data_IF_694958547750
#
_entry.id   IF_694958547750
#
_cell.length_a   1.000
_cell.length_b   1.000
_cell.length_c   1.000
_cell.angle_alpha   90.00
_cell.angle_beta   90.00
_cell.angle_gamma   90.00
#
_symmetry.space_group_name_H-M   'P 1'
#
loop_
_entity.id
_entity.type
_entity.pdbx_description
1 polymer ?
#
# COMPACT_ATOMS: atom_id res chain seq x y z
N UNK A 1 -18.39 -16.34 -2.68
CA UNK A 1 -19.40 -16.68 -4.88
C UNK A 1 -20.02 -15.61 -4.97
N UNK A 2 -20.73 -14.84 -3.70
CA UNK A 2 -21.65 -13.87 -4.36
C UNK A 2 -21.29 -12.79 -5.08
N UNK A 3 -20.25 -12.04 -5.26
CA UNK A 3 -20.01 -11.35 -6.45
C UNK A 3 -19.74 -11.41 -7.54
N UNK A 4 -19.39 -12.70 -8.15
CA UNK A 4 -18.90 -12.98 -9.39
C UNK A 4 -20.05 -12.95 -10.49
N UNK A 5 -21.60 -12.94 -10.28
CA UNK A 5 -22.81 -12.83 -11.38
C UNK A 5 -22.84 -11.18 -11.20
N UNK A 6 -22.28 -10.52 -10.76
CA UNK A 6 -22.84 -8.59 -10.69
C UNK A 6 -21.97 -8.23 -11.48
N UNK A 7 -20.81 -8.24 -11.94
CA UNK A 7 -19.63 -7.45 -12.28
C UNK A 7 -19.87 -7.16 -13.99
N UNK A 8 -20.93 -7.12 -14.60
CA UNK A 8 -20.73 -6.84 -15.82
C UNK A 8 -21.47 -5.62 -16.12
N UNK A 9 -21.65 -4.62 -15.31
CA UNK A 9 -22.31 -3.51 -15.94
C UNK A 9 -22.30 -2.23 -15.22
N UNK A 10 -21.25 -1.87 -14.06
CA UNK A 10 -20.85 -0.73 -13.19
C UNK A 10 -19.91 0.35 -14.10
N UNK A 11 -20.01 1.04 -14.51
CA UNK A 11 -19.72 1.78 -15.18
C UNK A 11 -18.06 2.65 -14.27
N UNK A 12 -18.32 1.97 -12.86
CA UNK A 12 -17.37 2.56 -11.83
C UNK A 12 -16.35 1.59 -11.37
N UNK A 13 -16.30 0.57 -12.02
CA UNK A 13 -15.74 -0.66 -11.34
C UNK A 13 -14.32 -0.44 -11.90
N UNK A 14 -13.00 -0.89 -11.19
CA UNK A 14 -11.42 -0.53 -11.87
C UNK A 14 -10.91 -1.72 -12.62
N UNK A 15 -10.46 -1.66 -13.33
CA UNK A 15 -10.16 -2.63 -14.45
C UNK A 15 -8.66 -2.76 -14.00
N UNK A 16 -8.06 -1.71 -13.76
CA UNK A 16 -6.53 -2.22 -13.65
C UNK A 16 -5.88 -1.59 -11.92
N UNK A 17 -5.89 -2.90 -11.23
CA UNK A 17 -5.35 -2.16 -9.84
C UNK A 17 -4.14 -2.12 -9.15
N UNK A 18 -3.57 -0.94 -8.89
CA UNK A 18 -1.75 -0.71 -8.42
C UNK A 18 -2.13 -0.93 -6.89
N UNK A 19 -1.76 -2.13 -6.71
CA UNK A 19 -1.46 -1.91 -4.50
C UNK A 19 0.22 -1.51 -5.15
N UNK A 20 0.28 -0.53 -3.97
CA UNK A 20 1.80 -0.19 -3.19
C UNK A 20 1.81 -0.49 -1.80
N UNK A 21 2.76 -1.57 -1.68
CA UNK A 21 2.86 -2.59 -0.26
C UNK A 21 4.43 -1.64 0.59
N UNK A 22 4.16 -1.49 1.86
CA UNK A 22 5.42 -1.13 2.28
C UNK A 22 5.95 -2.15 2.73
N UNK A 23 7.64 -1.82 2.47
CA UNK A 23 8.69 -2.38 2.53
C UNK A 23 8.76 -2.78 4.17
N UNK A 24 8.03 -4.10 5.22
CA UNK A 24 8.70 -4.50 6.25
C UNK A 24 9.84 -4.25 6.69
N UNK A 25 10.18 -3.98 8.16
CA UNK A 25 11.20 -3.94 8.88
C UNK A 25 12.01 -5.15 8.61
N UNK A 26 11.74 -6.29 8.59
CA UNK A 26 11.84 -7.13 8.67
C UNK A 26 12.67 -7.58 7.26
N UNK A 27 11.52 -7.49 6.11
CA UNK A 27 12.16 -7.49 4.32
C UNK A 27 13.29 -6.46 4.23
N UNK A 28 13.13 -5.41 4.54
CA UNK A 28 14.71 -4.01 4.67
C UNK A 28 15.72 -5.22 5.25
N UNK A 29 15.51 -5.89 6.71
CA UNK A 29 16.66 -6.05 7.04
C UNK A 29 17.36 -7.28 6.24
N UNK A 30 16.35 -8.37 5.76
CA UNK A 30 16.64 -9.51 4.27
C UNK A 30 17.65 -9.18 3.63
N UNK A 31 16.93 -7.53 2.88
CA UNK A 31 17.34 -7.22 1.96
C UNK A 31 19.28 -6.60 2.10
N UNK A 32 18.83 -6.06 3.56
CA UNK A 32 20.12 -5.59 4.06
C UNK A 32 21.57 -6.14 4.25
N UNK A 33 21.00 -7.14 4.72
CA UNK A 33 22.12 -8.57 5.30
C UNK A 33 21.49 -9.63 4.20
N UNK A 34 21.33 -9.13 2.73
CA UNK A 34 21.55 -10.83 2.52
C UNK A 34 22.31 -11.88 2.61
N UNK A 35 23.74 -11.51 3.22
CA UNK A 35 24.43 -12.60 3.14
C UNK A 35 24.08 -13.35 4.54
N UNK A 36 23.73 -13.13 5.82
CA UNK A 36 22.67 -13.98 6.99
C UNK A 36 21.59 -14.42 6.68
N UNK A 37 21.29 -15.59 7.50
CA UNK A 37 20.45 -16.77 7.16
C UNK A 37 19.02 -16.05 8.63
N UNK A 38 17.75 -16.39 7.89
CA UNK A 38 17.16 -15.90 8.91
C UNK A 38 17.43 -16.04 10.58
N UNK A 39 17.81 -17.46 10.88
CA UNK A 39 18.15 -17.65 12.59
C UNK A 39 19.25 -16.49 12.66
N UNK A 40 20.26 -16.39 12.06
CA UNK A 40 20.95 -15.17 12.34
C UNK A 40 20.60 -14.04 12.41
N UNK A 41 19.71 -13.28 11.58
CA UNK A 41 18.96 -12.17 11.45
C UNK A 41 18.54 -12.03 12.49
N UNK A 42 17.57 -12.85 12.85
CA UNK A 42 16.80 -12.89 14.73
C UNK A 42 17.85 -12.82 15.63
N UNK A 43 19.23 -13.60 15.35
CA UNK A 43 19.69 -13.46 16.43
C UNK A 43 20.64 -12.27 17.06
N UNK A 44 21.09 -11.50 15.77
CA UNK A 44 21.20 -10.48 15.83
C UNK A 44 20.51 -9.21 16.06
N UNK A 45 19.27 -9.25 16.16
CA UNK A 45 18.07 -8.51 16.71
C UNK A 45 17.97 -8.71 18.07
N UNK A 46 17.94 -9.51 18.60
CA UNK A 46 18.23 -9.86 19.89
C UNK A 46 19.28 -9.31 20.54
N UNK A 47 20.40 -9.37 20.13
CA UNK A 47 21.56 -8.86 20.73
C UNK A 47 21.75 -7.47 20.25
N UNK A 48 20.60 -6.73 19.90
CA UNK A 48 20.43 -5.08 19.91
C UNK A 48 19.41 -5.15 20.77
N UNK A 49 19.17 -5.40 21.57
CA UNK A 49 17.43 -5.77 22.13
C UNK A 49 16.28 -5.50 22.03
N UNK A 50 16.16 -5.58 20.42
CA UNK A 50 15.28 -5.50 19.54
C UNK A 50 14.30 -6.56 19.72
N UNK A 51 12.77 -6.36 20.29
CA UNK A 51 11.95 -7.79 20.10
C UNK A 51 12.31 -8.16 18.56
N UNK A 52 12.45 -9.48 17.76
CA UNK A 52 11.86 -10.05 17.20
C UNK A 52 10.38 -10.28 16.86
N UNK A 53 9.91 -10.62 17.77
CA UNK A 53 8.78 -11.30 17.45
C UNK A 53 7.47 -10.24 17.18
N UNK A 54 7.79 -8.87 17.40
CA UNK A 54 6.82 -8.12 16.89
C UNK A 54 7.05 -7.41 15.77
N UNK A 55 7.96 -7.46 15.24
CA UNK A 55 8.82 -7.25 13.22
C UNK A 55 8.40 -8.38 13.08
N UNK A 56 8.47 -9.70 12.91
CA UNK A 56 8.05 -10.55 12.39
C UNK A 56 6.74 -10.12 12.50
N UNK A 57 5.77 -10.41 13.29
CA UNK A 57 4.14 -9.98 13.62
C UNK A 57 3.65 -8.95 12.81
N UNK A 58 4.69 -7.88 12.57
CA UNK A 58 4.40 -6.98 11.30
C UNK A 58 4.35 -7.44 10.16
N UNK A 59 5.43 -7.91 9.87
CA UNK A 59 5.80 -8.08 8.76
C UNK A 59 4.89 -9.46 8.26
N UNK A 60 4.20 -10.32 9.20
CA UNK A 60 2.97 -11.19 8.75
C UNK A 60 1.82 -10.78 8.42
N UNK A 61 1.51 -9.83 9.13
CA UNK A 61 0.07 -8.88 8.84
C UNK A 61 0.40 -8.15 7.52
N UNK A 62 1.44 -7.26 7.42
CA UNK A 62 1.73 -7.04 5.73
C UNK A 62 1.81 -7.94 4.86
N UNK A 63 2.45 -9.11 4.92
CA UNK A 63 2.32 -9.93 4.22
C UNK A 63 0.90 -11.00 3.56
N UNK A 64 0.42 -11.12 4.76
CA UNK A 64 -1.27 -11.66 4.99
C UNK A 64 -2.38 -10.42 3.67
N UNK A 65 -2.12 -9.55 4.54
CA UNK A 65 -3.15 -8.47 3.48
C UNK A 65 -2.73 -8.50 2.22
N UNK A 66 -1.34 -8.35 1.82
CA UNK A 66 -0.67 -8.15 0.28
C UNK A 66 -1.41 -9.63 -0.49
N UNK A 67 -1.33 -10.96 0.35
CA UNK A 67 -1.51 -12.11 -0.28
C UNK A 67 -3.14 -12.08 -0.45
N UNK A 68 -4.05 -11.59 0.56
CA UNK A 68 -5.66 -11.88 0.94
C UNK A 68 -6.20 -10.47 -1.01
N UNK A 69 -5.64 -9.35 -0.50
CA UNK A 69 -5.92 -8.32 -1.38
C UNK A 69 -5.55 -9.52 -2.93
N UNK A 70 -4.60 -9.48 -3.15
CA UNK A 70 -3.85 -10.32 -4.36
C UNK A 70 -5.23 -11.46 -5.01
N UNK A 71 -5.62 -11.87 -3.97
CA UNK A 71 -6.80 -13.37 -3.86
C UNK A 71 -7.92 -12.84 -4.45
N UNK A 72 -8.49 -11.91 -3.94
CA UNK A 72 -9.49 -10.92 -4.03
C UNK A 72 -9.48 -10.28 -5.59
N UNK A 73 -8.42 -9.87 -5.69
CA UNK A 73 -8.26 -9.11 -7.07
C UNK A 73 -8.53 -9.91 -8.09
N UNK A 74 -7.70 -11.42 -7.98
CA UNK A 74 -8.10 -12.36 -9.13
C UNK A 74 -9.28 -12.85 -9.28
N UNK A 75 -10.04 -13.20 -7.89
CA UNK A 75 -11.65 -13.68 -7.47
C UNK A 75 -12.35 -12.83 -8.83
N UNK A 76 -12.18 -11.73 -9.11
CA UNK A 76 -12.60 -10.47 -9.30
C UNK A 76 -12.54 -10.24 -10.34
N UNK A 77 -11.64 -11.03 -11.56
CA UNK A 77 -11.10 -10.91 -12.79
C UNK A 77 -10.36 -9.53 -13.35
N UNK A 78 -9.69 -8.73 -11.95
CA UNK A 78 -9.48 -7.23 -12.31
C UNK A 78 -7.89 -7.66 -12.01
N UNK A 79 -6.93 -6.86 -13.44
CA UNK A 79 -5.77 -6.80 -13.12
C UNK A 79 -5.24 -6.28 -12.34
N UNK A 80 -3.80 -6.46 -12.15
CA UNK A 80 -3.54 -6.06 -10.69
C UNK A 80 -1.98 -6.26 -10.99
N UNK A 81 -1.11 -5.17 -10.10
CA UNK A 81 0.37 -5.16 -10.02
C UNK A 81 0.29 -4.73 -8.38
N UNK A 82 0.99 -5.27 -7.57
CA UNK A 82 1.35 -4.69 -6.17
C UNK A 82 2.91 -4.76 -6.25
N UNK A 83 3.05 -3.97 -5.08
CA UNK A 83 4.52 -3.36 -6.00
C UNK A 83 5.19 -2.66 -4.00
N UNK A 84 6.61 -3.17 -4.03
CA UNK A 84 6.90 -2.65 -2.79
C UNK A 84 7.70 -1.52 -2.74
N UNK A 85 8.14 -1.17 -4.04
CA UNK A 85 9.02 -0.21 -4.19
C UNK A 85 8.62 0.81 -5.71
N UNK A 86 8.88 1.99 -5.56
CA UNK A 86 7.83 2.32 -6.58
C UNK A 86 8.63 3.84 -7.25
N UNK A 87 8.99 3.69 -8.03
CA UNK A 87 9.57 4.87 -8.84
C UNK A 87 9.38 5.87 -9.99
N UNK A 88 8.33 5.04 -10.77
CA UNK A 88 7.88 5.24 -12.11
C UNK A 88 6.28 5.47 -12.08
N UNK A 89 6.08 6.39 -12.22
CA UNK A 89 4.87 6.99 -12.58
C UNK A 89 4.00 6.71 -13.77
N UNK A 90 4.97 5.91 -14.54
CA UNK A 90 4.20 5.08 -15.56
C UNK A 90 3.32 3.95 -14.34
N UNK A 91 3.67 3.19 -13.99
CA UNK A 91 2.74 1.92 -13.18
C UNK A 91 1.51 2.70 -12.56
N UNK A 92 1.54 4.11 -12.06
CA UNK A 92 0.29 4.80 -11.52
C UNK A 92 -0.55 5.18 -13.09
N UNK A 93 -0.28 5.71 -13.85
CA UNK A 93 -0.84 6.01 -15.03
C UNK A 93 -1.57 4.73 -15.44
N UNK A 94 -1.13 3.20 -15.25
CA UNK A 94 -1.84 2.09 -15.88
C UNK A 94 -2.93 1.65 -15.36
N UNK A 95 -2.81 2.19 -14.07
CA UNK A 95 -3.97 1.84 -12.91
C UNK A 95 -5.11 2.84 -13.14
N UNK A 96 -6.53 2.38 -12.46
CA UNK A 96 -8.18 2.93 -12.38
C UNK A 96 -8.26 2.94 -10.78
N UNK A 97 -7.25 2.87 -10.47
CA UNK A 97 -7.13 2.72 -8.42
C UNK A 97 -5.87 2.22 -7.98
N UNK A 98 -5.74 3.23 -7.24
CA UNK A 98 -4.73 2.50 -6.44
C UNK A 98 -4.40 2.14 -4.61
N UNK A 99 -4.56 1.37 -4.26
CA UNK A 99 -4.46 0.54 -3.13
C UNK A 99 -3.27 0.80 -1.99
N UNK A 100 -2.90 1.24 -1.21
CA UNK A 100 -1.91 1.46 -0.07
C UNK A 100 -1.81 0.52 0.64
N UNK A 101 -0.70 -0.65 0.85
CA UNK A 101 -0.98 -1.27 2.08
C UNK A 101 0.06 -1.15 3.16
N UNK A 102 -0.04 -0.54 4.06
CA UNK A 102 0.47 0.12 5.11
C UNK A 102 -0.10 1.14 5.77
N UNK A 103 0.61 2.12 6.41
CA UNK A 103 0.41 3.29 7.05
C UNK A 103 0.86 4.70 6.26
N UNK A 104 0.12 5.61 7.08
CA UNK A 104 -0.06 7.06 6.57
C UNK A 104 1.03 7.76 5.62
N UNK A 105 2.40 7.11 5.67
CA UNK A 105 3.43 7.17 5.03
C UNK A 105 3.67 6.51 3.72
N UNK A 106 3.02 5.55 4.05
CA UNK A 106 2.73 4.38 2.80
C UNK A 106 1.90 5.32 1.57
N UNK A 107 0.74 5.54 2.42
CA UNK A 107 0.04 6.35 1.68
C UNK A 107 0.31 7.67 1.01
N UNK A 108 1.27 8.30 1.87
CA UNK A 108 1.70 10.11 1.18
C UNK A 108 2.90 9.53 0.27
N UNK A 109 3.35 8.45 0.41
CA UNK A 109 4.38 8.23 -0.94
C UNK A 109 3.76 7.87 -2.24
N UNK A 110 2.83 6.87 -2.02
CA UNK A 110 1.71 6.63 -3.13
C UNK A 110 1.44 7.59 -3.84
N UNK A 111 0.61 8.56 -3.29
CA UNK A 111 -0.15 9.86 -3.41
C UNK A 111 0.50 10.70 -3.69
N UNK A 112 2.23 10.79 -4.00
CA UNK A 112 2.85 11.36 -4.63
C UNK A 112 3.05 11.52 -5.96
N UNK A 113 3.25 10.49 -6.45
CA UNK A 113 3.07 9.24 -7.37
C UNK A 113 1.60 9.77 -8.57
N UNK A 114 0.50 10.17 -7.98
CA UNK A 114 -0.71 10.59 -8.70
C UNK A 114 -0.73 11.66 -8.82
N UNK A 115 -0.20 12.29 -10.37
CA UNK A 115 -0.29 13.69 -10.58
C UNK A 115 -1.64 14.12 -11.45
N UNK A 116 -2.40 13.28 -11.48
CA UNK A 116 -3.96 13.89 -11.90
C UNK A 116 -5.07 13.85 -10.70
N UNK A 117 -5.85 14.36 -11.38
CA UNK A 117 -7.63 14.47 -10.11
C UNK A 117 -8.36 13.64 -10.58
N UNK A 118 -8.13 12.08 -11.11
CA UNK A 118 -9.01 11.36 -11.69
C UNK A 118 -8.75 10.10 -10.99
N UNK A 119 -7.69 9.81 -10.96
CA UNK A 119 -6.89 8.39 -10.56
C UNK A 119 -7.30 7.99 -8.92
N UNK A 120 -8.04 7.40 -8.33
CA UNK A 120 -8.32 7.40 -6.78
C UNK A 120 -7.49 6.57 -5.95
N UNK A 121 -7.26 6.75 -4.49
CA UNK A 121 -6.38 5.78 -3.88
C UNK A 121 -7.02 6.11 -3.02
N UNK A 122 -6.92 4.59 -2.11
CA UNK A 122 -7.55 4.45 -0.40
C UNK A 122 -6.06 3.65 0.01
N UNK A 123 -5.93 3.50 1.87
CA UNK A 123 -5.23 2.75 2.12
C UNK A 123 -5.77 1.91 2.66
N UNK A 124 -4.93 0.24 2.97
CA UNK A 124 -5.24 -0.72 3.64
C UNK A 124 -4.30 -0.73 4.91
N UNK A 125 -4.35 -0.89 6.42
CA UNK A 125 -3.39 -0.50 7.21
C UNK A 125 -3.57 -1.62 8.44
N UNK A 126 -3.11 -2.94 7.72
CA UNK A 126 -2.90 -4.21 9.01
C UNK A 126 -2.19 -4.02 9.77
N UNK A 127 -1.57 -3.22 10.57
CA UNK A 127 -0.85 -2.39 11.91
C UNK A 127 -2.14 -1.57 12.76
N UNK A 128 -2.30 -2.39 13.58
CA UNK A 128 -2.96 -1.89 14.48
C UNK A 128 -2.72 -0.09 15.02
N UNK A 129 -3.77 0.41 15.07
CA UNK A 129 -3.24 2.03 15.15
C UNK A 129 -4.46 2.98 14.90
N UNK A 130 -4.19 4.36 15.02
CA UNK A 130 -4.48 5.37 14.44
C UNK A 130 -3.86 5.48 12.71
N UNK A 131 -4.71 5.81 11.42
CA UNK A 131 -3.93 6.46 10.80
C UNK A 131 -5.40 7.65 9.98
N UNK A 132 -4.35 8.36 9.39
CA UNK A 132 -5.40 9.80 8.96
C UNK A 132 -5.97 9.46 7.67
N UNK A 133 -5.34 8.54 6.65
CA UNK A 133 -5.35 8.44 5.35
C UNK A 133 -5.82 7.27 5.03
N UNK A 134 -5.68 5.93 6.06
CA UNK A 134 -6.22 4.44 5.68
C UNK A 134 -7.46 4.32 6.23
N UNK A 135 -8.31 3.61 5.37
CA UNK A 135 -9.66 3.10 5.69
C UNK A 135 -9.52 2.26 7.73
N UNK A 136 -10.55 2.53 8.59
CA UNK A 136 -10.33 1.68 9.55
C UNK A 136 -10.08 0.22 9.49
N UNK A 137 -9.90 -0.15 10.63
CA UNK A 137 -8.88 -1.02 11.07
C UNK A 137 -9.76 -2.43 10.43
N UNK A 138 -11.32 -2.39 11.06
CA UNK A 138 -12.23 -2.98 10.73
C UNK A 138 -12.08 -3.50 9.04
N UNK A 139 -11.62 -2.89 8.14
CA UNK A 139 -11.46 -2.97 6.80
C UNK A 139 -10.24 -4.04 6.72
N UNK A 140 -9.18 -3.74 7.44
CA UNK A 140 -8.29 -4.75 7.38
C UNK A 140 -7.87 -6.20 7.48
N UNK A 141 -9.26 -6.75 8.52
CA UNK A 141 -9.41 -7.83 8.70
C UNK A 141 -10.68 -8.64 7.94
N UNK A 142 -11.12 -7.45 6.77
CA UNK A 142 -12.63 -7.93 6.14
C UNK A 142 -12.39 -6.94 4.55
N UNK A 143 -11.30 -7.77 4.01
CA UNK A 143 -10.64 -6.74 2.29
C UNK A 143 -11.77 -6.81 1.47
N UNK A 144 -12.44 -8.44 1.77
CA UNK A 144 -13.82 -8.35 0.47
C UNK A 144 -14.55 -7.18 0.92
N UNK A 145 -15.01 -7.21 2.48
CA UNK A 145 -15.95 -6.02 2.38
C UNK A 145 -15.67 -4.33 1.91
N UNK A 146 -14.50 -4.67 1.45
CA UNK A 146 -13.89 -2.99 0.86
C UNK A 146 -14.55 -3.01 -0.47
N UNK A 147 -14.54 -4.15 -1.57
CA UNK A 147 -15.09 -4.50 -2.89
C UNK A 147 -16.10 -4.47 -2.70
N UNK A 148 -17.02 -4.73 -1.87
CA UNK A 148 -18.58 -5.27 -1.82
C UNK A 148 -19.01 -3.54 -1.75
N UNK A 149 -18.30 -2.51 -0.66
CA UNK A 149 -18.78 -1.42 -0.77
C UNK A 149 -18.46 -0.50 -2.24
N UNK A 150 -17.36 -0.91 -2.48
CA UNK A 150 -16.90 -0.50 -4.37
C UNK A 150 -17.87 -1.01 -5.34
N UNK A 151 -18.45 -1.93 -5.69
CA UNK A 151 -19.31 -2.35 -5.73
C UNK A 151 -20.85 -2.16 -5.53
N UNK A 152 -21.32 -1.59 -4.90
CA UNK A 152 -22.46 -1.20 -4.27
C UNK A 152 -22.13 0.70 -4.59
N UNK A 153 -21.20 0.81 -4.95
CA UNK A 153 -21.42 2.44 -4.96
C UNK A 153 -21.61 3.33 -3.55
N UNK A 154 -21.19 2.17 -2.56
CA UNK A 154 -21.38 2.76 -1.14
C UNK A 154 -19.91 3.19 -0.68
N UNK A 155 -19.46 4.89 -0.76
CA UNK A 155 -18.14 5.43 -0.75
C UNK A 155 -18.46 6.88 -1.17
N UNK A 156 -17.59 7.50 -0.21
CA UNK A 156 -17.80 8.96 -0.84
C UNK A 156 -15.92 8.88 -1.29
N UNK A 157 -15.68 10.06 -2.22
CA UNK A 157 -14.23 10.30 -3.02
C UNK A 157 -14.30 11.91 -2.58
N UNK A 158 -13.14 11.95 -1.77
CA UNK A 158 -12.55 12.75 -0.89
C UNK A 158 -11.63 13.82 -1.96
N UNK A 159 -11.72 14.72 -2.33
CA UNK A 159 -10.30 15.91 -3.00
C UNK A 159 -9.61 16.35 -2.29
N UNK A 160 -8.47 15.74 -2.03
CA UNK A 160 -7.52 16.53 -0.80
C UNK A 160 -6.62 17.68 -1.83
N UNK A 161 -6.58 18.53 -1.42
CA UNK A 161 -5.93 20.01 -1.41
C UNK A 161 -4.42 19.28 -1.50
N UNK A 162 -3.56 19.91 -2.39
CA UNK A 162 -1.73 19.47 -2.33
C UNK A 162 -1.48 20.89 -2.57
N UNK A 163 -0.31 21.42 -1.97
CA UNK A 163 0.37 22.73 -1.92
C UNK A 163 1.56 22.03 -2.77
N UNK A 164 1.64 23.19 -3.95
CA UNK A 164 2.80 22.95 -5.10
C UNK A 164 3.73 24.11 -4.46
N UNK A 165 5.22 23.26 -4.01
CA UNK A 165 6.37 24.50 -4.12
C UNK A 165 7.04 24.48 -4.62
N UNK A 166 7.70 25.97 -5.03
CA UNK A 166 8.59 26.42 -6.05
C UNK A 166 9.79 27.00 -4.62
N UNK A 167 10.95 26.03 -5.35
CA UNK A 167 12.08 26.69 -4.86
C UNK A 167 13.31 27.93 -5.29
N UNK A 168 13.65 28.63 -4.89
CA UNK A 168 14.51 29.58 -5.92
C UNK A 168 15.59 30.45 -4.57
N UNK A 169 16.89 30.06 -5.63
CA UNK A 169 18.25 30.63 -4.62
C UNK A 169 19.08 30.16 -5.22
N UNK A 170 20.97 30.47 -4.49
CA UNK A 170 22.14 30.02 -5.42
C UNK A 170 22.07 29.15 -4.34
N UNK A 171 22.57 27.79 -4.90
CA UNK A 171 22.93 26.84 -4.04
C UNK A 171 22.07 25.73 -3.71
N UNK A 172 20.86 25.87 -4.30
CA UNK A 172 19.66 24.92 -3.75
C UNK A 172 20.01 23.00 -3.89
N UNK A 173 20.47 22.83 -5.24
CA UNK A 173 21.16 21.63 -4.77
C UNK A 173 22.71 21.32 -4.92
N UNK A 174 23.47 22.46 -4.37
CA UNK A 174 24.64 21.54 -3.86
C UNK A 174 25.07 20.67 -2.63
N UNK A 175 26.03 19.86 -2.98
CA UNK A 175 26.21 19.12 -1.79
C UNK A 175 26.69 19.21 -0.48
N UNK A 176 25.91 19.57 0.52
CA UNK A 176 26.53 19.50 1.60
C UNK A 176 27.68 19.21 1.72
N UNK A 177 29.19 19.82 2.43
CA UNK A 177 30.45 19.74 2.29
C UNK A 177 30.72 18.65 3.56
#
# INVERSE_FOLDING_TARGET
MRLLNCLRDNRHWPKCVLGISKLSAFEFLQITHSDLSHNQLLSQLRKQSIDPDEILAEHHRQLTCEKELARILCNLNVSYRIMKRIDDVKCVNWADLVITIGGDGTFLLASKLITNNKTPIFGINPHPGISTFTLPIEYSTDIERIFEKLYAGDYIVLMRSRIRTVMTGEGLYQQPF
#
